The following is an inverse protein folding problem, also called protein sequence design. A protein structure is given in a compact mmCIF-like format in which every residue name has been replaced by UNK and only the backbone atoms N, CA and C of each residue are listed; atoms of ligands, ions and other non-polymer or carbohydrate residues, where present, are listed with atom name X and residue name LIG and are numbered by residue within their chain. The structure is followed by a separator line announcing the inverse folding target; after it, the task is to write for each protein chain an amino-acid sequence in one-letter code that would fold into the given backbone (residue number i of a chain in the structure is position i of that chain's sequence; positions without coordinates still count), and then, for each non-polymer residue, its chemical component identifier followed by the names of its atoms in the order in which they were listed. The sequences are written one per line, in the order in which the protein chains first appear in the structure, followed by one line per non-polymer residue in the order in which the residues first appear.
data_IF_944197913439
#
_entry.id   IF_944197913439
#
_cell.length_a   1.000
_cell.length_b   1.000
_cell.length_c   1.000
_cell.angle_alpha   90.00
_cell.angle_beta   90.00
_cell.angle_gamma   90.00
#
_symmetry.space_group_name_H-M   'P 1'
#
loop_
_entity.id
_entity.type
_entity.pdbx_description
1 polymer ?
#
# COMPACT_ATOMS: atom_id res chain seq x y z
N UNK A 1 12.98 14.12 -7.19
CA UNK A 1 13.33 13.25 -6.06
C UNK A 1 14.83 12.87 -6.68
N UNK A 2 15.99 12.75 -5.43
CA UNK A 2 17.23 12.07 -5.58
C UNK A 2 17.37 11.02 -6.25
N UNK A 3 18.43 10.28 -6.98
CA UNK A 3 18.52 8.99 -7.12
C UNK A 3 18.11 7.86 -6.41
N UNK A 4 17.51 6.77 -6.10
CA UNK A 4 17.53 5.78 -4.94
C UNK A 4 16.16 6.48 -3.52
N UNK A 5 15.58 7.62 -4.62
CA UNK A 5 14.68 7.50 -3.47
C UNK A 5 13.44 6.74 -3.66
N UNK A 6 12.37 6.93 -2.70
CA UNK A 6 11.28 6.24 -2.42
C UNK A 6 10.12 7.37 -2.79
N UNK A 7 9.35 6.62 -3.32
CA UNK A 7 7.82 7.27 -3.28
C UNK A 7 6.98 6.26 -2.39
N UNK A 8 5.90 6.90 -2.03
CA UNK A 8 4.49 5.69 -1.35
C UNK A 8 3.66 6.37 -2.05
N UNK A 9 2.48 6.35 -2.78
CA UNK A 9 1.46 6.62 -2.48
C UNK A 9 -0.09 6.09 -2.20
N UNK A 10 -1.37 6.51 -1.76
CA UNK A 10 -2.53 5.66 -1.57
C UNK A 10 -3.07 5.91 -2.44
N UNK A 11 -3.84 5.32 -3.21
CA UNK A 11 -5.03 5.64 -3.90
C UNK A 11 -6.27 4.63 -4.33
N UNK A 12 -7.13 5.05 -4.91
CA UNK A 12 -8.54 4.04 -5.45
C UNK A 12 -7.83 2.88 -6.15
N UNK A 13 -7.72 1.51 -5.49
CA UNK A 13 -7.71 0.27 -6.50
C UNK A 13 -8.26 -0.14 -7.68
N UNK A 14 -9.01 0.83 -7.97
CA UNK A 14 -9.79 0.23 -9.56
C UNK A 14 -9.20 1.41 -10.00
N UNK A 15 -7.60 2.33 -10.17
CA UNK A 15 -6.93 3.00 -10.58
C UNK A 15 -5.81 2.33 -10.56
N UNK A 16 -5.85 0.88 -9.83
CA UNK A 16 -4.31 0.41 -9.98
C UNK A 16 -3.53 0.19 -11.03
N UNK A 17 -4.08 -0.31 -11.78
CA UNK A 17 -3.64 -0.64 -13.41
C UNK A 17 -2.55 0.39 -14.01
N UNK A 18 -3.66 1.39 -14.39
CA UNK A 18 -2.89 2.47 -14.78
C UNK A 18 -2.18 3.20 -13.61
N UNK A 19 -1.76 3.62 -12.52
CA UNK A 19 -0.75 4.34 -11.60
C UNK A 19 0.84 3.00 -11.97
N UNK A 20 0.27 1.44 -12.06
CA UNK A 20 1.50 0.77 -12.66
C UNK A 20 2.25 1.10 -13.44
N UNK A 21 1.12 1.88 -14.71
CA UNK A 21 1.96 1.74 -16.03
C UNK A 21 2.52 3.54 -15.61
N UNK A 22 2.13 4.19 -14.72
CA UNK A 22 2.66 5.26 -15.09
C UNK A 22 3.87 5.51 -14.00
N UNK A 23 3.77 4.89 -12.75
CA UNK A 23 5.32 4.52 -12.29
C UNK A 23 6.17 3.93 -12.44
N UNK A 24 6.03 3.26 -13.62
CA UNK A 24 6.79 1.90 -14.26
C UNK A 24 8.14 2.68 -15.09
N UNK A 25 7.70 3.80 -15.32
CA UNK A 25 8.46 4.75 -16.41
C UNK A 25 9.79 5.22 -15.65
N UNK A 26 9.61 5.56 -14.37
CA UNK A 26 10.51 6.04 -13.64
C UNK A 26 11.02 5.17 -12.21
N UNK A 27 10.69 4.18 -11.84
CA UNK A 27 10.33 3.60 -10.49
C UNK A 27 10.00 1.96 -10.73
N UNK A 28 10.82 1.34 -9.91
CA UNK A 28 11.02 -0.04 -9.59
C UNK A 28 11.00 -0.45 -8.24
N UNK A 29 10.69 -1.67 -8.50
CA UNK A 29 10.78 -2.57 -7.02
C UNK A 29 9.77 -1.99 -6.53
N UNK A 30 8.70 -2.05 -7.28
CA UNK A 30 6.95 -1.73 -6.44
C UNK A 30 6.30 -2.67 -5.75
N UNK A 31 5.75 -2.10 -4.42
CA UNK A 31 5.22 -2.78 -3.40
C UNK A 31 3.94 -2.21 -3.99
N UNK A 32 3.52 -3.33 -3.94
CA UNK A 32 1.58 -3.09 -4.04
C UNK A 32 0.60 -3.46 -2.77
N UNK A 33 0.49 -2.92 -1.59
CA UNK A 33 0.18 -3.16 -0.36
C UNK A 33 -2.06 -2.98 -0.71
N UNK A 34 -2.99 -3.69 -0.75
CA UNK A 34 -4.08 -3.66 -0.86
C UNK A 34 -4.72 -3.45 0.51
N UNK A 35 -5.81 -2.67 0.74
CA UNK A 35 -6.61 -2.12 2.26
C UNK A 35 -8.01 -2.47 1.47
N UNK A 36 -7.98 -3.12 2.57
CA UNK A 36 -9.45 -4.24 2.27
C UNK A 36 -10.24 -3.53 3.67
N UNK A 37 -11.77 -3.21 3.09
CA UNK A 37 -12.71 -2.79 4.17
C UNK A 37 -12.85 -3.16 5.46
N UNK A 38 -12.97 -4.83 4.75
CA UNK A 38 -13.20 -6.17 6.08
C UNK A 38 -13.18 -7.31 5.66
N UNK A 39 -12.31 -8.79 6.08
CA UNK A 39 -12.47 -9.74 5.29
C UNK A 39 -13.09 -10.12 3.93
N UNK A 40 -12.41 -10.62 3.35
CA UNK A 40 -13.52 -11.06 1.95
C UNK A 40 -13.98 -10.40 1.10
N UNK A 41 -13.71 -8.50 1.29
CA UNK A 41 -14.14 -7.65 0.41
C UNK A 41 -13.34 -7.39 -0.68
N UNK A 42 -13.13 -6.96 -1.50
CA UNK A 42 -12.53 -6.32 -2.67
C UNK A 42 -11.82 -5.07 -2.07
N UNK A 43 -10.61 -4.46 -2.24
CA UNK A 43 -9.65 -3.48 -1.91
C UNK A 43 -10.28 -2.34 -2.73
N UNK A 44 -10.61 -1.09 -1.28
CA UNK A 44 -11.32 0.05 -1.78
C UNK A 44 -10.24 0.79 -2.31
N UNK A 45 -9.07 0.59 -1.21
CA UNK A 45 -7.53 1.30 -1.63
C UNK A 45 -6.39 0.83 -1.74
N UNK A 46 -5.92 1.47 -2.54
CA UNK A 46 -4.07 0.32 -2.37
C UNK A 46 -2.88 1.40 -2.37
N UNK A 47 -1.96 1.02 -1.24
CA UNK A 47 -0.66 1.76 -1.15
C UNK A 47 0.20 1.20 -2.14
N UNK A 48 0.85 2.18 -3.07
CA UNK A 48 2.24 1.69 -3.96
C UNK A 48 2.87 2.43 -3.11
N UNK A 49 4.53 1.58 -3.22
CA UNK A 49 5.50 2.07 -3.16
C UNK A 49 6.44 2.06 -4.45
N UNK A 50 7.61 3.01 -4.43
CA UNK A 50 8.31 2.46 -5.55
C UNK A 50 10.12 3.35 -5.46
N UNK A 51 10.94 2.71 -5.74
CA UNK A 51 12.11 3.39 -5.67
C UNK A 51 12.52 3.77 -7.21
N UNK A 52 13.04 4.94 -7.41
CA UNK A 52 13.40 5.41 -8.32
C UNK A 52 14.77 4.72 -8.93
N UNK A 53 14.40 4.47 -10.17
CA UNK A 53 15.81 3.68 -11.07
C UNK A 53 16.25 2.56 -10.49
N UNK A 54 15.38 1.62 -9.70
CA UNK A 54 15.00 0.67 -9.32
C UNK A 54 14.66 -0.53 -10.48
N UNK A 55 15.52 -1.83 -10.47
CA UNK A 55 14.66 -2.19 -11.75
C UNK A 55 14.74 -3.76 -11.03
N UNK A 56 14.09 -3.89 -9.72
CA UNK A 56 14.06 -4.97 -9.16
C UNK A 56 12.32 -5.21 -9.50
N UNK A 57 11.70 -6.44 -9.64
CA UNK A 57 10.67 -6.87 -9.77
C UNK A 57 9.43 -5.83 -9.00
N UNK A 58 8.04 -5.98 -9.61
CA UNK A 58 6.94 -5.50 -8.50
C UNK A 58 6.44 -6.59 -7.85
N UNK A 59 6.07 -6.43 -6.26
CA UNK A 59 5.89 -7.19 -5.48
C UNK A 59 4.14 -6.89 -4.86
N UNK A 60 3.73 -8.09 -4.82
CA UNK A 60 2.10 -7.90 -4.36
C UNK A 60 2.30 -8.29 -2.85
N UNK A 61 1.60 -7.19 -1.93
CA UNK A 61 1.83 -7.98 -0.20
C UNK A 61 0.23 -8.35 -0.05
N UNK A 62 0.11 -8.94 1.01
CA UNK A 62 -0.90 -9.70 1.32
C UNK A 62 -2.68 -8.36 1.57
N UNK A 63 -1.80 -7.16 2.25
CA UNK A 63 -2.94 -6.28 2.19
C UNK A 63 -3.35 -5.85 3.56
N UNK A 64 -4.08 -5.27 3.89
CA UNK A 64 -4.50 -4.84 5.67
C UNK A 64 -5.91 -4.89 5.72
N UNK A 65 -6.33 -5.29 6.34
CA UNK A 65 -7.96 -5.59 6.87
C UNK A 65 -8.06 -4.25 7.78
N UNK A 66 -8.85 -3.55 7.84
CA UNK A 66 -9.21 -2.10 8.10
C UNK A 66 -10.19 -2.35 9.56
N UNK A 67 -11.33 -2.52 9.00
CA UNK A 67 -12.14 -3.02 9.98
C UNK A 67 -12.69 -4.42 10.64
N UNK A 68 -12.79 -4.37 11.81
CA UNK A 68 -13.78 -6.06 12.36
C UNK A 68 -15.49 -5.94 11.89
N UNK A 69 -15.99 -7.03 11.72
CA UNK A 69 -16.97 -7.47 11.45
C UNK A 69 -17.89 -5.85 12.17
N UNK A 70 -18.05 -5.50 13.19
CA UNK A 70 -18.52 -4.21 14.14
C UNK A 70 -18.33 -3.36 13.37
N UNK A 71 -17.71 -3.04 12.74
CA UNK A 71 -17.17 -1.63 11.94
C UNK A 71 -15.77 -0.94 12.54
N UNK A 72 -15.65 -1.61 13.38
CA UNK A 72 -14.91 -1.10 14.79
C UNK A 72 -13.35 -0.89 13.45
N UNK A 73 -12.76 -0.25 14.02
CA UNK A 73 -10.84 -0.17 13.51
C UNK A 73 -10.38 -1.98 13.78
N UNK A 74 -9.63 -2.20 13.33
CA UNK A 74 -8.36 -3.20 13.81
C UNK A 74 -7.22 -3.02 14.72
N UNK A 75 -7.03 -3.97 15.82
CA UNK A 75 -6.46 -3.09 16.60
C UNK A 75 -4.75 -2.68 15.89
N UNK A 76 -4.47 -3.46 15.00
CA UNK A 76 -2.65 -2.88 14.00
C UNK A 76 -3.32 -1.42 13.58
N UNK A 77 -4.17 -1.37 12.90
CA UNK A 77 -4.50 -0.12 12.18
C UNK A 77 -5.21 0.93 13.31
N UNK A 78 -5.98 1.05 14.11
CA UNK A 78 -6.02 1.45 14.93
C UNK A 78 -4.56 2.15 15.66
N UNK A 79 -4.04 1.04 16.08
CA UNK A 79 -2.42 1.50 16.80
C UNK A 79 -1.41 2.43 14.98
N UNK A 80 -1.54 2.04 14.36
CA UNK A 80 -0.94 3.05 13.16
C UNK A 80 -1.38 4.38 13.17
N UNK A 81 -2.88 4.79 13.27
CA UNK A 81 -4.16 5.75 13.48
C UNK A 81 -4.14 6.79 14.32
N UNK A 82 -3.24 6.37 15.51
CA UNK A 82 -2.77 6.69 16.62
C UNK A 82 -1.87 7.08 17.36
N UNK A 83 -0.96 6.63 15.74
CA UNK A 83 0.74 7.55 16.16
C UNK A 83 1.54 5.83 16.84
N UNK A 84 0.72 4.87 17.71
CA UNK A 84 1.20 4.04 18.12
C UNK A 84 2.59 3.35 17.44
N UNK A 85 2.39 3.05 16.14
CA UNK A 85 3.14 2.22 15.23
C UNK A 85 2.87 3.25 13.99
N UNK A 86 4.08 2.52 13.49
CA UNK A 86 4.26 2.90 12.20
C UNK A 86 3.23 1.61 11.16
N UNK A 87 3.49 2.71 9.80
CA UNK A 87 1.93 2.08 8.26
C UNK A 87 3.42 0.68 8.17
N UNK A 88 4.61 1.34 8.52
CA UNK A 88 5.47 0.30 7.55
C UNK A 88 5.56 -1.04 8.77
N UNK A 89 5.41 -0.80 9.64
CA UNK A 89 5.43 -2.24 10.69
C UNK A 89 4.62 -2.65 10.14
N UNK A 90 3.17 -2.67 9.87
CA UNK A 90 2.51 -3.60 9.03
C UNK A 90 2.47 -3.93 7.74
N UNK A 91 3.99 -3.69 6.60
CA UNK A 91 4.16 -4.11 5.41
C UNK A 91 4.86 -5.00 5.24
N UNK A 92 5.75 -5.62 6.59
CA UNK A 92 6.99 -6.13 6.68
C UNK A 92 8.09 -6.08 6.31
#
# INVERSE_FOLDING_TARGET
MRPRGVISLIHRADRLDHILALMRVKFGGLIVCPLWPKAEHPAKRVIIFGTKGSASPTKIMPGIILHNDDGSYTTSVQSVLTGKTLLADLLG
#
